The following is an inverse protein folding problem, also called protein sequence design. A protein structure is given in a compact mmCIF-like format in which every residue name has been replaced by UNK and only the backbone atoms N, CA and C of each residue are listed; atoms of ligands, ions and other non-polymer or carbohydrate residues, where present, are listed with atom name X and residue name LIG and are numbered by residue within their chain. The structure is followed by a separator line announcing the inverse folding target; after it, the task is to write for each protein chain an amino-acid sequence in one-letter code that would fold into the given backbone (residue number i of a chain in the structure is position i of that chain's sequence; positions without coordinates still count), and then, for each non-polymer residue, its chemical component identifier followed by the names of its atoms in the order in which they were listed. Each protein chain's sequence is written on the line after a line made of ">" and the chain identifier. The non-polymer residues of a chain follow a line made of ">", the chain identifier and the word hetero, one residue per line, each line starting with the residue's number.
data_IF_100038705338
#
_entry.id   IF_100038705338
#
_cell.length_a   1.000
_cell.length_b   1.000
_cell.length_c   1.000
_cell.angle_alpha   90.00
_cell.angle_beta   90.00
_cell.angle_gamma   90.00
#
_symmetry.space_group_name_H-M   'P 1'
#
loop_
_entity.id
_entity.type
_entity.pdbx_description
1 polymer ?
#
# COMPACT_ATOMS: atom_id res chain seq x y z
N UNK A 1 0.76 -36.29 -8.58
CA UNK A 1 0.95 -36.07 -7.02
C UNK A 1 2.12 -35.65 -6.72
N UNK A 2 2.54 -34.72 -5.66
CA UNK A 2 3.37 -33.96 -5.06
C UNK A 2 4.24 -34.75 -3.66
N UNK A 3 5.48 -34.96 -3.82
CA UNK A 3 6.05 -35.36 -2.31
C UNK A 3 7.45 -34.55 -1.92
N UNK A 4 7.42 -34.19 -0.80
CA UNK A 4 8.40 -33.67 -0.12
C UNK A 4 9.33 -34.60 0.92
N UNK A 5 10.31 -35.07 0.95
CA UNK A 5 11.49 -36.09 1.71
C UNK A 5 10.25 -37.15 1.89
N UNK A 6 9.73 -37.89 1.03
CA UNK A 6 8.89 -38.99 0.72
C UNK A 6 7.39 -38.70 1.72
N UNK A 7 6.67 -37.66 2.18
CA UNK A 7 5.76 -37.49 2.51
C UNK A 7 4.80 -36.80 1.51
N UNK A 8 3.50 -37.33 0.90
CA UNK A 8 2.74 -37.05 0.07
C UNK A 8 1.75 -35.97 0.23
N UNK A 9 2.10 -34.84 -1.00
CA UNK A 9 0.71 -33.64 -0.75
C UNK A 9 -0.27 -34.26 -1.81
N UNK A 10 -1.53 -34.41 -1.14
CA UNK A 10 -2.66 -34.59 -2.38
C UNK A 10 -2.93 -33.91 -3.40
N UNK A 11 -3.35 -34.12 -4.44
CA UNK A 11 -4.18 -32.91 -5.28
C UNK A 11 -5.18 -32.16 -4.85
N UNK A 12 -6.09 -32.78 -3.66
CA UNK A 12 -7.27 -32.33 -3.14
C UNK A 12 -6.65 -30.98 -2.08
N UNK A 13 -5.09 -31.55 -1.42
CA UNK A 13 -5.14 -30.36 -0.43
C UNK A 13 -4.31 -29.40 -1.09
N UNK A 14 -3.87 -29.29 -2.81
CA UNK A 14 -3.62 -27.96 -3.83
C UNK A 14 -5.10 -27.31 -3.99
N UNK A 15 -6.05 -28.21 -4.23
CA UNK A 15 -7.18 -26.93 -4.80
C UNK A 15 -7.75 -26.97 -3.62
N UNK A 16 -8.22 -27.27 -2.59
CA UNK A 16 -8.56 -26.71 -0.84
C UNK A 16 -7.30 -25.49 -0.89
N UNK A 17 -6.37 -25.17 -1.16
CA UNK A 17 -5.45 -24.53 -0.45
C UNK A 17 -5.49 -23.11 -1.43
N UNK A 18 -5.58 -23.55 -3.21
CA UNK A 18 -6.19 -22.19 -3.72
C UNK A 18 -7.25 -20.91 -3.80
N UNK A 19 -7.86 -21.37 -2.59
CA UNK A 19 -8.94 -20.41 -1.82
C UNK A 19 -8.17 -19.22 -1.48
N UNK A 20 -7.02 -19.24 -1.53
CA UNK A 20 -5.78 -18.47 -0.25
C UNK A 20 -4.66 -17.52 -1.45
N UNK A 21 -4.96 -18.74 -2.46
CA UNK A 21 -3.79 -17.52 -3.19
C UNK A 21 -4.70 -17.45 -4.42
N UNK A 22 -5.41 -16.01 -4.67
CA UNK A 22 -6.31 -15.48 -5.46
C UNK A 22 -4.86 -15.25 -6.60
N UNK A 23 -4.84 -15.49 -7.92
CA UNK A 23 -4.27 -15.26 -9.01
C UNK A 23 -4.96 -14.89 -10.36
N UNK A 24 -4.52 -14.66 -11.67
CA UNK A 24 -5.08 -14.00 -12.51
C UNK A 24 -5.92 -15.03 -13.16
N UNK A 25 -5.03 -16.25 -13.23
CA UNK A 25 -5.35 -17.40 -13.47
C UNK A 25 -5.60 -18.40 -12.48
N UNK A 26 -6.09 -20.03 -13.21
CA UNK A 26 -6.81 -20.96 -11.97
C UNK A 26 -4.82 -22.31 -11.90
N UNK A 27 -3.68 -21.80 -13.33
CA UNK A 27 -2.87 -22.67 -13.07
C UNK A 27 -1.92 -21.77 -12.32
N UNK A 28 -1.81 -20.33 -12.04
CA UNK A 28 -1.07 -19.33 -11.22
C UNK A 28 -1.50 -19.38 -9.73
N UNK A 29 -2.47 -20.01 -9.24
CA UNK A 29 -3.24 -20.19 -8.08
C UNK A 29 -3.12 -21.36 -7.59
N UNK A 30 -2.88 -22.37 -8.55
CA UNK A 30 -2.71 -24.38 -8.44
C UNK A 30 -0.62 -24.31 -7.78
N UNK A 31 -0.01 -22.93 -8.87
CA UNK A 31 1.55 -23.19 -8.55
C UNK A 31 1.61 -22.69 -7.05
N UNK A 32 0.83 -21.43 -6.95
CA UNK A 32 0.82 -20.67 -5.50
C UNK A 32 0.45 -21.43 -4.39
N UNK A 33 -0.24 -22.48 -4.57
CA UNK A 33 -0.81 -23.24 -3.47
C UNK A 33 -0.09 -24.39 -2.89
N UNK A 34 0.53 -24.91 -4.04
CA UNK A 34 1.50 -26.12 -4.01
C UNK A 34 2.84 -25.88 -3.61
N UNK A 35 3.39 -24.41 -3.99
CA UNK A 35 4.41 -23.82 -2.98
C UNK A 35 3.76 -23.64 -1.73
N UNK A 36 3.11 -23.22 -1.42
CA UNK A 36 2.29 -22.57 -0.30
C UNK A 36 2.90 -23.83 1.33
N UNK A 37 1.84 -25.13 0.29
CA UNK A 37 2.32 -26.33 1.00
C UNK A 37 3.39 -27.01 1.19
N UNK A 38 4.11 -26.99 0.24
CA UNK A 38 5.14 -27.54 0.10
C UNK A 38 6.71 -26.90 1.31
N UNK A 39 6.21 -25.66 1.38
CA UNK A 39 6.91 -24.88 2.30
C UNK A 39 5.98 -24.74 4.07
N UNK A 40 5.03 -25.45 3.83
CA UNK A 40 4.54 -25.12 5.27
C UNK A 40 5.12 -26.66 5.54
N UNK A 41 4.93 -27.55 5.00
CA UNK A 41 5.25 -29.19 5.08
C UNK A 41 6.98 -29.27 5.29
N UNK A 42 7.55 -28.68 4.91
CA UNK A 42 9.24 -28.24 4.86
C UNK A 42 9.51 -27.77 6.25
N UNK A 43 8.71 -26.63 6.74
CA UNK A 43 8.35 -26.07 8.08
C UNK A 43 8.31 -26.89 9.13
N UNK A 44 7.37 -27.41 8.96
CA UNK A 44 6.69 -28.73 10.07
C UNK A 44 7.80 -29.77 10.05
N UNK A 45 8.24 -30.67 9.06
CA UNK A 45 9.36 -31.27 9.12
C UNK A 45 10.50 -30.89 10.07
N UNK A 46 10.89 -29.85 10.17
CA UNK A 46 12.33 -29.10 10.44
C UNK A 46 11.68 -29.12 12.07
N UNK A 47 10.33 -28.61 12.70
CA UNK A 47 10.36 -28.65 13.45
C UNK A 47 9.85 -29.51 14.58
N UNK A 48 9.77 -30.56 13.96
CA UNK A 48 9.91 -32.25 14.45
C UNK A 48 11.11 -32.58 14.67
N UNK A 49 12.16 -32.35 13.96
CA UNK A 49 13.36 -32.89 13.86
C UNK A 49 13.95 -31.97 14.87
N UNK A 50 13.43 -30.72 15.48
CA UNK A 50 14.01 -30.21 16.77
C UNK A 50 13.45 -30.53 17.77
N UNK A 51 12.24 -31.42 17.57
CA UNK A 51 11.31 -31.70 18.72
C UNK A 51 10.72 -30.56 19.18
N UNK A 52 9.96 -29.78 18.85
CA UNK A 52 9.28 -28.29 18.99
C UNK A 52 7.67 -29.05 18.81
N UNK A 53 6.90 -29.95 18.60
CA UNK A 53 5.99 -30.28 18.43
C UNK A 53 5.86 -31.07 19.87
N UNK A 54 6.52 -31.88 20.48
CA UNK A 54 6.42 -31.96 21.49
C UNK A 54 5.75 -31.19 22.63
N UNK A 55 6.64 -29.93 22.27
CA UNK A 55 6.53 -28.78 23.53
C UNK A 55 5.07 -27.69 23.98
N UNK A 56 4.35 -28.28 22.70
CA UNK A 56 3.11 -27.92 22.38
C UNK A 56 1.95 -28.39 22.75
N UNK A 57 1.51 -28.40 23.64
CA UNK A 57 0.08 -29.16 23.81
C UNK A 57 -1.05 -29.00 22.81
N UNK A 58 -1.14 -30.19 21.37
CA UNK A 58 -2.21 -29.86 20.59
C UNK A 58 -3.84 -29.32 21.15
N UNK A 59 -3.85 -29.66 22.20
CA UNK A 59 -5.30 -30.13 22.72
C UNK A 59 -5.74 -28.38 23.67
N UNK A 60 -4.93 -27.38 23.28
CA UNK A 60 -5.00 -26.48 23.69
C UNK A 60 -5.24 -25.22 22.44
N UNK A 61 -5.68 -26.20 21.43
CA UNK A 61 -5.73 -25.18 19.84
C UNK A 61 -7.33 -25.66 19.33
N UNK A 62 -7.56 -24.38 19.37
CA UNK A 62 -9.13 -24.95 18.77
C UNK A 62 -9.47 -25.59 17.34
N UNK A 63 -7.79 -25.38 16.40
CA UNK A 63 -8.09 -26.59 15.18
C UNK A 63 -6.65 -26.49 15.00
N UNK A 64 -6.32 -27.76 14.14
CA UNK A 64 -4.62 -28.16 13.30
C UNK A 64 -4.42 -26.85 12.32
N UNK A 65 -4.75 -26.08 11.91
CA UNK A 65 -4.22 -24.66 11.90
C UNK A 65 -3.18 -23.38 12.93
N UNK A 66 -4.53 -23.26 13.63
CA UNK A 66 -3.95 -22.52 14.56
C UNK A 66 -2.35 -23.52 15.93
N UNK A 67 -2.76 -24.70 15.71
CA UNK A 67 -1.37 -25.31 16.39
C UNK A 67 -0.52 -25.31 15.39
N UNK A 68 -0.56 -25.55 13.98
CA UNK A 68 0.48 -25.70 13.38
C UNK A 68 1.36 -23.94 13.19
N UNK A 69 0.34 -22.85 13.08
CA UNK A 69 0.67 -21.68 13.42
C UNK A 69 1.91 -21.43 14.72
N UNK A 70 1.60 -22.11 15.80
CA UNK A 70 2.19 -21.72 17.04
C UNK A 70 3.76 -22.93 16.80
N UNK A 71 3.76 -23.90 16.29
CA UNK A 71 4.46 -24.41 15.93
C UNK A 71 5.76 -23.80 15.12
N UNK A 72 5.36 -22.97 14.12
CA UNK A 72 5.90 -22.69 13.21
C UNK A 72 6.60 -20.77 13.69
N UNK A 73 5.77 -20.39 14.47
CA UNK A 73 6.16 -19.25 15.55
C UNK A 73 7.31 -19.58 16.28
N UNK A 74 7.87 -20.99 17.05
CA UNK A 74 8.41 -21.43 17.88
C UNK A 74 9.48 -22.04 17.06
N UNK A 75 9.63 -22.19 15.99
CA UNK A 75 10.33 -22.98 15.25
C UNK A 75 11.28 -21.22 14.22
N UNK A 76 10.50 -20.29 14.00
CA UNK A 76 10.90 -19.12 13.76
C UNK A 76 12.16 -18.85 14.96
N UNK A 77 11.72 -18.33 15.82
CA UNK A 77 12.00 -17.45 17.64
C UNK A 77 13.07 -18.46 17.38
N UNK A 78 13.39 -19.99 17.46
CA UNK A 78 14.47 -20.63 17.84
C UNK A 78 15.85 -21.14 17.52
N UNK A 79 14.85 -21.46 15.65
CA UNK A 79 15.72 -21.42 14.53
C UNK A 79 16.80 -20.65 13.77
N UNK A 80 16.10 -19.63 13.39
CA UNK A 80 16.26 -18.52 13.13
C UNK A 80 16.72 -17.42 13.46
N UNK A 81 17.87 -16.73 13.32
CA UNK A 81 18.70 -15.65 13.88
C UNK A 81 17.94 -14.74 13.41
N UNK A 82 17.50 -13.82 13.89
CA UNK A 82 17.19 -12.92 13.15
C UNK A 82 17.57 -11.44 14.31
N UNK A 83 18.07 -10.38 13.47
CA UNK A 83 19.29 -9.59 14.24
C UNK A 83 18.62 -8.40 14.12
N UNK A 84 18.55 -7.21 15.21
CA UNK A 84 17.64 -6.32 15.50
C UNK A 84 18.92 -5.23 15.02
N UNK A 85 17.53 -4.41 14.53
CA UNK A 85 18.24 -3.33 13.83
C UNK A 85 18.11 -2.24 14.84
N UNK A 86 20.11 -1.53 14.52
CA UNK A 86 20.82 -0.70 15.70
C UNK A 86 20.07 0.67 15.24
N UNK A 87 20.29 1.58 16.90
CA UNK A 87 20.20 2.98 16.22
C UNK A 87 20.66 3.80 15.67
N UNK A 88 22.06 2.88 15.13
CA UNK A 88 22.84 3.47 13.53
C UNK A 88 22.03 3.52 12.77
N UNK A 89 22.01 2.13 12.33
CA UNK A 89 21.07 1.73 11.05
C UNK A 89 19.26 2.67 10.93
N UNK A 90 18.81 2.75 11.97
CA UNK A 90 17.63 3.24 12.74
C UNK A 90 17.97 5.05 11.64
N UNK A 91 19.05 5.74 12.33
CA UNK A 91 19.40 7.01 12.20
C UNK A 91 19.80 7.13 10.79
N UNK A 92 20.75 5.61 9.98
CA UNK A 92 21.25 5.73 8.78
C UNK A 92 19.57 5.83 7.64
N UNK A 93 18.98 5.17 8.23
CA UNK A 93 17.54 5.16 7.64
C UNK A 93 16.44 6.34 7.44
N UNK A 94 16.74 6.98 8.44
CA UNK A 94 15.98 8.73 8.89
C UNK A 94 16.83 9.14 8.09
N UNK A 95 18.16 9.16 7.94
CA UNK A 95 18.54 10.20 7.15
C UNK A 95 18.59 10.46 5.58
N UNK A 96 18.39 8.68 5.35
CA UNK A 96 18.61 8.43 3.65
C UNK A 96 16.98 8.71 3.37
N UNK A 97 15.72 8.77 4.09
CA UNK A 97 14.54 8.91 3.60
C UNK A 97 13.49 9.88 4.30
N UNK A 98 14.39 11.46 4.82
CA UNK A 98 13.90 12.54 5.22
C UNK A 98 12.25 12.78 4.97
N UNK A 99 12.00 12.43 3.33
CA UNK A 99 11.00 12.78 2.74
C UNK A 99 9.58 12.19 3.09
N UNK A 100 9.53 10.77 3.59
CA UNK A 100 8.96 9.85 3.98
C UNK A 100 8.73 10.33 5.37
N UNK A 101 9.35 10.71 6.43
CA UNK A 101 8.97 11.88 7.97
C UNK A 101 8.87 13.04 7.70
N UNK A 102 8.08 13.68 6.95
CA UNK A 102 7.37 14.82 6.85
C UNK A 102 5.79 14.82 6.98
N UNK A 103 5.14 15.47 7.87
CA UNK A 103 4.00 15.81 7.33
C UNK A 103 3.40 15.93 6.23
N UNK A 104 1.81 15.76 6.29
CA UNK A 104 1.41 16.01 5.14
C UNK A 104 1.39 17.58 5.03
N UNK A 105 1.56 18.15 3.43
CA UNK A 105 1.73 19.71 3.61
C UNK A 105 0.12 20.07 3.40
N UNK A 106 -0.72 20.88 4.26
CA UNK A 106 -1.81 21.67 3.63
C UNK A 106 -2.45 22.66 2.73
N UNK A 107 -3.24 22.65 2.14
CA UNK A 107 -3.62 23.73 1.17
C UNK A 107 -5.25 24.01 1.40
N UNK A 108 -5.31 25.44 1.64
CA UNK A 108 -6.51 26.36 1.85
C UNK A 108 -6.83 26.70 0.53
N UNK A 109 -7.74 25.94 -0.17
CA UNK A 109 -8.20 26.80 -1.51
C UNK A 109 -9.96 26.77 -1.27
N UNK A 110 -10.29 27.73 -2.30
CA UNK A 110 -11.38 27.59 -3.01
C UNK A 110 -11.46 27.26 -4.63
N UNK A 111 -12.82 26.47 -4.88
CA UNK A 111 -13.11 26.65 -6.00
C UNK A 111 -14.60 26.73 -6.68
N UNK A 112 -14.45 26.59 -8.30
CA UNK A 112 -15.42 26.94 -8.95
C UNK A 112 -15.70 25.45 -9.86
N UNK A 113 -16.31 24.59 -9.49
CA UNK A 113 -17.19 23.46 -10.32
C UNK A 113 -17.40 23.14 -11.42
N UNK A 114 -17.26 23.01 -12.51
CA UNK A 114 -18.07 23.17 -14.30
C UNK A 114 -18.15 21.71 -14.68
N UNK A 115 -19.29 20.84 -13.95
CA UNK A 115 -19.98 19.46 -14.06
C UNK A 115 -19.43 19.17 -15.80
N UNK A 116 -18.71 18.01 -15.95
CA UNK A 116 -18.31 17.61 -17.38
C UNK A 116 -18.07 16.03 -17.16
N UNK A 117 -19.28 15.46 -17.56
CA UNK A 117 -18.56 13.63 -17.92
C UNK A 117 -17.94 13.36 -18.58
N UNK A 118 -16.87 12.51 -18.14
CA UNK A 118 -15.54 12.30 -19.04
C UNK A 118 -16.01 11.77 -20.75
N UNK A 119 -17.51 10.68 -20.60
CA UNK A 119 -17.49 10.32 -21.75
C UNK A 119 -18.53 11.69 -22.86
N UNK A 120 -19.05 12.84 -22.14
CA UNK A 120 -19.70 13.74 -22.99
C UNK A 120 -18.36 14.81 -23.70
N UNK A 121 -17.96 14.70 -24.42
CA UNK A 121 -16.88 15.39 -25.70
C UNK A 121 -17.11 17.04 -25.35
N UNK A 122 -18.23 17.40 -25.98
CA UNK A 122 -19.07 18.57 -25.99
C UNK A 122 -19.33 19.37 -24.79
N UNK A 123 -19.54 18.63 -23.81
CA UNK A 123 -20.04 19.78 -22.13
C UNK A 123 -18.42 19.54 -21.97
N UNK A 124 -17.77 18.90 -21.89
CA UNK A 124 -15.76 19.07 -21.64
C UNK A 124 -15.95 19.91 -22.49
N UNK A 125 -15.81 20.53 -23.15
CA UNK A 125 -15.50 21.67 -24.36
C UNK A 125 -15.90 22.65 -24.14
N UNK A 126 -17.29 22.90 -23.41
CA UNK A 126 -18.02 24.10 -23.04
C UNK A 126 -17.48 24.54 -21.73
N UNK A 127 -17.12 23.08 -20.90
CA UNK A 127 -17.04 23.55 -19.19
C UNK A 127 -15.47 23.88 -19.45
N UNK A 128 -14.52 23.67 -20.17
CA UNK A 128 -13.59 24.12 -20.21
C UNK A 128 -13.26 25.52 -21.00
N UNK A 129 -14.19 26.25 -21.90
CA UNK A 129 -14.05 27.48 -22.43
C UNK A 129 -14.62 28.27 -20.91
N UNK A 130 -16.09 27.78 -20.55
CA UNK A 130 -16.13 28.42 -19.40
C UNK A 130 -15.13 28.51 -17.99
N UNK A 131 -14.68 27.87 -17.98
CA UNK A 131 -13.33 28.03 -16.86
C UNK A 131 -12.40 29.44 -17.59
N UNK A 132 -12.24 28.62 -18.67
CA UNK A 132 -11.06 30.20 -19.19
C UNK A 132 -11.36 31.17 -19.14
N UNK A 133 -13.05 31.54 -19.33
CA UNK A 133 -13.41 32.61 -19.17
C UNK A 133 -13.47 33.18 -17.49
N UNK A 134 -13.86 32.28 -16.71
CA UNK A 134 -14.11 32.55 -15.31
C UNK A 134 -12.46 33.21 -14.83
N UNK A 135 -11.67 32.52 -15.12
CA UNK A 135 -10.22 32.87 -15.29
C UNK A 135 -9.92 33.80 -15.72
N UNK A 136 -10.29 34.47 -16.62
CA UNK A 136 -10.30 35.90 -16.97
C UNK A 136 -10.88 37.02 -16.10
N UNK A 137 -11.81 36.44 -16.10
CA UNK A 137 -12.70 37.64 -15.25
C UNK A 137 -12.64 37.33 -13.84
N UNK A 138 -11.42 36.88 -13.32
CA UNK A 138 -10.79 36.69 -11.87
C UNK A 138 -9.43 37.57 -12.15
N UNK A 139 -8.65 37.62 -13.40
CA UNK A 139 -7.83 38.11 -13.43
C UNK A 139 -7.91 39.81 -13.67
N UNK A 140 -9.19 39.93 -13.92
CA UNK A 140 -9.82 41.86 -14.17
C UNK A 140 -10.41 42.34 -12.86
N UNK A 141 -10.60 41.53 -11.65
CA UNK A 141 -10.44 41.69 -10.58
C UNK A 141 -12.22 41.36 -10.20
N UNK A 142 -12.96 40.35 -10.44
CA UNK A 142 -14.15 40.11 -10.42
C UNK A 142 -13.82 39.62 -9.13
N UNK A 143 -14.91 38.72 -8.75
CA UNK A 143 -15.54 38.37 -7.32
C UNK A 143 -15.32 37.02 -6.93
N UNK A 144 -13.99 36.30 -6.84
CA UNK A 144 -14.01 34.27 -6.73
C UNK A 144 -15.63 34.09 -5.93
N UNK A 145 -16.12 34.53 -4.96
CA UNK A 145 -17.58 34.21 -4.31
C UNK A 145 -18.59 34.50 -5.22
N UNK A 146 -18.41 35.63 -5.85
CA UNK A 146 -20.18 35.93 -6.75
C UNK A 146 -19.77 35.02 -8.25
N UNK A 147 -18.49 34.89 -9.12
CA UNK A 147 -18.46 33.65 -9.77
C UNK A 147 -18.91 31.86 -9.34
N UNK A 148 -18.18 31.97 -8.21
CA UNK A 148 -18.52 30.47 -7.91
C UNK A 148 -20.22 30.54 -7.45
N UNK A 149 -20.61 31.53 -6.71
CA UNK A 149 -22.35 31.58 -6.50
C UNK A 149 -23.31 31.28 -8.07
N UNK A 150 -22.69 31.66 -8.92
CA UNK A 150 -23.39 32.18 -10.07
C UNK A 150 -23.01 30.80 -11.19
N UNK A 151 -21.65 30.23 -10.95
CA UNK A 151 -21.41 28.85 -11.45
C UNK A 151 -20.86 27.94 -11.45
N UNK A 152 -20.53 27.94 -9.64
CA UNK A 152 -19.82 26.49 -9.60
C UNK A 152 -21.13 25.46 -9.01
N UNK A 153 -21.21 24.27 -9.41
CA UNK A 153 -21.90 23.20 -8.99
C UNK A 153 -21.38 22.42 -7.84
N UNK A 154 -20.73 23.17 -7.02
CA UNK A 154 -20.48 21.86 -6.03
C UNK A 154 -20.80 22.99 -4.51
N UNK A 155 -21.39 22.31 -3.56
CA UNK A 155 -22.07 22.75 -2.69
C UNK A 155 -21.66 24.11 -1.58
N UNK A 156 -20.00 23.97 -1.77
CA UNK A 156 -18.93 25.23 -1.08
C UNK A 156 -19.53 25.95 -2.61
N UNK A 157 -20.08 26.53 -3.16
CA UNK A 157 -20.63 27.92 -4.08
C UNK A 157 -21.68 28.67 -3.09
N UNK A 158 -22.32 27.64 -2.20
CA UNK A 158 -23.03 28.72 -1.24
C UNK A 158 -21.69 29.35 0.05
N UNK A 159 -20.89 29.20 0.28
CA UNK A 159 -19.82 29.84 1.14
C UNK A 159 -18.41 30.01 0.23
N UNK A 160 -19.12 30.68 -0.55
CA UNK A 160 -17.89 31.61 -2.10
C UNK A 160 -16.70 30.54 -2.88
N UNK A 161 -17.08 28.66 -2.69
CA UNK A 161 -16.34 28.22 -3.41
C UNK A 161 -15.10 27.62 -2.52
N UNK A 162 -15.08 27.88 -1.27
CA UNK A 162 -13.99 27.54 0.01
C UNK A 162 -14.26 26.47 0.26
N UNK A 163 -12.72 25.42 0.43
CA UNK A 163 -13.07 23.97 0.55
C UNK A 163 -12.17 23.75 1.83
N UNK A 164 -12.00 24.92 2.18
CA UNK A 164 -11.27 24.88 3.60
C UNK A 164 -9.89 24.34 3.45
N UNK A 165 -9.32 23.69 4.50
CA UNK A 165 -8.04 22.86 4.64
C UNK A 165 -7.93 21.96 4.56
N UNK A 166 -7.14 21.49 2.85
CA UNK A 166 -7.17 20.14 2.47
C UNK A 166 -5.79 19.49 2.25
N UNK A 167 -5.54 18.06 3.01
CA UNK A 167 -4.42 17.09 2.89
C UNK A 167 -4.83 16.14 1.75
N UNK A 168 -3.71 15.80 2.02
CA UNK A 168 -3.69 14.81 0.73
C UNK A 168 -4.31 13.00 1.05
N UNK A 169 -4.91 12.96 0.21
CA UNK A 169 -6.11 11.85 0.22
C UNK A 169 -7.41 12.50 0.12
N UNK A 170 -7.42 13.37 0.21
CA UNK A 170 -9.16 13.99 0.58
C UNK A 170 -9.92 14.40 -0.23
N UNK A 171 -9.18 14.98 -1.22
CA UNK A 171 -9.91 14.66 -2.70
C UNK A 171 -9.36 13.77 -4.04
N UNK A 172 -10.18 14.01 -5.23
CA UNK A 172 -9.66 13.16 -6.24
C UNK A 172 -8.04 13.22 -6.42
N UNK A 173 -7.28 12.03 -7.12
CA UNK A 173 -6.11 12.18 -7.28
C UNK A 173 -5.62 13.32 -8.46
N UNK A 174 -6.58 13.32 -9.41
CA UNK A 174 -6.28 14.17 -10.01
C UNK A 174 -6.24 15.95 -10.01
N UNK A 175 -7.43 16.41 -9.08
CA UNK A 175 -7.31 17.74 -8.62
C UNK A 175 -6.11 17.66 -7.85
N UNK A 176 -5.70 16.65 -6.69
CA UNK A 176 -4.82 16.45 -5.90
C UNK A 176 -3.75 17.10 -6.25
N UNK A 177 -3.13 16.40 -7.67
CA UNK A 177 -1.94 16.56 -7.62
C UNK A 177 -1.68 18.01 -8.16
N UNK A 178 -2.16 18.70 -9.03
CA UNK A 178 -2.39 19.66 -9.67
C UNK A 178 -2.41 20.83 -8.64
N UNK A 179 -3.14 21.00 -7.42
CA UNK A 179 -3.35 22.14 -6.64
C UNK A 179 -2.36 21.81 -5.65
N UNK A 180 -2.21 20.60 -5.48
CA UNK A 180 -0.72 20.63 -4.20
C UNK A 180 0.75 20.96 -5.19
N UNK A 181 0.74 20.69 -5.85
CA UNK A 181 1.85 21.76 -6.77
C UNK A 181 1.89 22.92 -7.63
N UNK A 182 0.67 23.53 -7.36
CA UNK A 182 0.57 24.85 -7.46
C UNK A 182 1.11 25.73 -6.46
N UNK A 183 1.58 27.19 -7.22
CA UNK A 183 1.62 28.27 -5.74
C UNK A 183 0.27 28.55 -5.60
N UNK A 184 0.63 29.28 -4.31
CA UNK A 184 -0.33 30.24 -3.69
C UNK A 184 -0.95 31.04 -4.89
N UNK A 185 -2.13 31.33 -4.91
CA UNK A 185 -3.35 32.59 -5.38
C UNK A 185 -4.10 31.57 -6.54
N UNK A 186 -4.32 32.28 -7.45
CA UNK A 186 -5.06 31.88 -9.18
C UNK A 186 -4.35 31.18 -10.07
N UNK A 187 -4.85 30.16 -10.13
CA UNK A 187 -4.56 28.86 -11.04
C UNK A 187 -4.62 29.37 -12.18
N UNK A 188 -3.33 29.51 -13.02
CA UNK A 188 -3.39 29.97 -14.30
C UNK A 188 -4.04 29.70 -15.81
N UNK A 189 -4.35 27.71 -15.00
CA UNK A 189 -5.32 27.07 -16.10
C UNK A 189 -6.11 26.32 -15.46
N UNK A 190 -7.50 25.91 -15.57
CA UNK A 190 -8.46 25.05 -14.85
C UNK A 190 -8.07 23.65 -14.93
N UNK A 191 -7.93 23.24 -13.68
CA UNK A 191 -7.61 21.61 -12.58
C UNK A 191 -8.72 21.18 -13.44
N UNK A 192 -8.49 20.22 -14.14
CA UNK A 192 -9.25 18.68 -15.18
C UNK A 192 -9.41 17.86 -13.91
N UNK A 193 -10.55 17.22 -13.91
CA UNK A 193 -10.80 16.16 -12.97
C UNK A 193 -11.86 15.03 -14.00
N UNK A 194 -12.38 13.71 -13.33
CA UNK A 194 -13.90 12.62 -13.26
C UNK A 194 -14.43 13.69 -13.40
N UNK A 195 -15.07 14.37 -12.72
CA UNK A 195 -16.31 15.64 -12.21
C UNK A 195 -16.01 16.32 -13.45
N UNK A 196 -15.05 17.05 -13.92
CA UNK A 196 -15.22 18.64 -15.00
C UNK A 196 -14.05 19.43 -14.78
N UNK A 197 -14.29 20.43 -15.11
CA UNK A 197 -13.39 21.27 -15.03
C UNK A 197 -13.40 22.44 -13.63
N UNK A 198 -12.07 22.56 -12.31
CA UNK A 198 -12.54 23.46 -11.76
C UNK A 198 -11.10 24.61 -11.75
N UNK A 199 -12.67 25.71 -11.81
CA UNK A 199 -11.21 27.24 -11.59
C UNK A 199 -10.76 27.21 -10.09
N UNK A 200 -9.37 27.43 -9.69
CA UNK A 200 -9.33 26.92 -8.30
C UNK A 200 -8.49 28.55 -8.14
N UNK A 201 -8.09 28.77 -6.84
CA UNK A 201 -7.84 29.50 -5.98
C UNK A 201 -6.62 29.34 -4.64
N UNK A 202 -5.79 29.20 -4.62
CA UNK A 202 -5.25 28.53 -3.36
C UNK A 202 -4.66 29.83 -2.53
N UNK A 203 -5.38 29.70 -1.48
CA UNK A 203 -5.39 31.30 -0.51
C UNK A 203 -4.06 31.24 0.55
N UNK A 204 -3.80 29.83 0.73
CA UNK A 204 -2.78 29.55 1.74
C UNK A 204 -1.93 27.98 1.43
N UNK A 205 -0.96 27.74 1.20
CA UNK A 205 -0.04 26.56 1.31
C UNK A 205 0.86 26.39 2.33
N UNK A 206 0.39 25.79 3.38
CA UNK A 206 1.54 25.25 4.38
C UNK A 206 2.25 24.09 4.24
N UNK A 207 3.63 24.23 3.77
CA UNK A 207 4.28 23.12 3.63
C UNK A 207 4.62 22.15 5.17
N UNK A 208 4.61 20.22 4.73
CA UNK A 208 5.11 19.67 5.56
C UNK A 208 6.14 19.93 6.37
N UNK A 209 6.07 19.67 7.57
CA UNK A 209 7.18 19.67 8.65
C UNK A 209 8.07 18.71 8.62
N UNK A 210 9.04 18.39 8.99
CA UNK A 210 10.23 17.24 8.95
C UNK A 210 9.68 16.80 10.65
N UNK A 211 9.44 15.57 10.48
CA UNK A 211 9.26 14.86 11.69
C UNK A 211 10.82 14.62 12.42
N UNK A 212 11.14 15.29 13.53
CA UNK A 212 12.12 14.90 14.41
C UNK A 212 12.41 13.14 14.65
N UNK A 213 13.67 12.72 14.17
CA UNK A 213 13.95 11.46 14.24
C UNK A 213 13.49 10.81 15.41
N UNK A 214 13.06 11.05 16.96
CA UNK A 214 12.68 10.46 17.92
C UNK A 214 11.12 10.29 18.12
N UNK A 215 10.93 11.52 17.42
CA UNK A 215 9.03 10.73 17.31
C UNK A 215 8.78 9.50 16.01
N UNK A 216 9.53 9.36 15.40
CA UNK A 216 9.46 8.24 14.44
C UNK A 216 11.01 7.19 14.58
N UNK A 217 11.31 7.16 15.22
CA UNK A 217 12.33 6.18 15.79
C UNK A 217 11.71 4.38 16.05
N UNK A 218 10.58 4.52 16.87
CA UNK A 218 10.12 3.27 16.93
C UNK A 218 9.00 2.94 15.58
N UNK A 219 9.16 3.31 14.94
CA UNK A 219 8.31 3.16 14.05
C UNK A 219 9.03 2.79 12.40
N UNK A 220 10.39 3.56 12.67
CA UNK A 220 11.86 2.58 11.91
C UNK A 220 12.43 1.17 12.58
N UNK A 221 12.66 1.14 13.56
CA UNK A 221 12.86 -0.14 14.56
C UNK A 221 12.05 -1.28 13.99
N UNK A 222 10.41 -1.26 13.75
CA UNK A 222 9.83 -1.92 13.95
C UNK A 222 10.02 -2.07 12.43
N UNK A 223 9.76 -1.02 11.40
CA UNK A 223 10.16 -1.28 9.96
C UNK A 223 11.19 -2.35 9.70
N UNK A 224 12.43 -1.68 9.92
CA UNK A 224 13.61 -2.85 9.68
C UNK A 224 13.78 -3.69 10.33
N UNK A 225 13.21 -3.96 11.45
CA UNK A 225 13.39 -6.06 12.10
C UNK A 225 12.14 -6.43 11.36
N UNK A 226 11.32 -5.98 11.01
CA UNK A 226 10.51 -6.53 10.35
C UNK A 226 10.83 -7.17 8.82
N UNK A 227 11.52 -6.12 8.13
CA UNK A 227 11.96 -6.12 6.83
C UNK A 227 13.26 -7.64 7.09
N UNK A 228 14.14 -7.36 8.24
CA UNK A 228 14.92 -8.15 8.49
C UNK A 228 14.62 -9.14 8.40
N UNK A 229 13.63 -9.75 9.66
CA UNK A 229 13.21 -10.84 9.73
C UNK A 229 12.20 -11.87 8.81
N UNK A 230 11.44 -11.01 7.54
CA UNK A 230 11.08 -11.43 6.16
C UNK A 230 11.86 -12.58 5.46
N UNK A 231 13.41 -11.40 5.78
CA UNK A 231 14.27 -11.79 4.99
C UNK A 231 15.11 -12.77 5.15
N UNK A 232 15.20 -13.09 6.39
CA UNK A 232 16.17 -14.22 6.93
C UNK A 232 15.10 -14.88 7.12
N UNK A 233 13.53 -15.18 7.33
CA UNK A 233 12.71 -16.22 7.09
C UNK A 233 12.81 -16.69 5.71
N UNK A 234 12.85 -16.00 4.46
CA UNK A 234 12.95 -16.16 2.92
C UNK A 234 14.41 -17.23 3.19
N UNK A 235 15.83 -16.67 3.69
CA UNK A 235 16.52 -16.98 3.31
C UNK A 235 16.72 -18.72 4.05
N UNK A 236 15.96 -18.90 5.55
CA UNK A 236 15.73 -20.01 5.67
C UNK A 236 15.22 -21.07 4.97
N UNK A 237 13.82 -20.65 4.47
CA UNK A 237 12.94 -21.62 3.67
C UNK A 237 14.02 -22.33 1.83
N UNK A 238 14.70 -20.78 1.59
CA UNK A 238 15.28 -21.65 0.24
C UNK A 238 16.61 -22.45 1.21
N UNK A 239 17.01 -22.20 2.27
CA UNK A 239 18.00 -23.51 2.79
C UNK A 239 17.19 -25.04 2.90
N UNK A 240 16.32 -24.77 3.21
CA UNK A 240 15.60 -26.28 3.42
C UNK A 240 14.79 -27.04 2.32
N UNK A 241 14.43 -26.10 1.45
CA UNK A 241 13.80 -26.28 0.04
C UNK A 241 15.06 -27.08 -1.18
N UNK A 242 16.45 -26.78 -0.98
CA UNK A 242 17.62 -26.78 -1.18
C UNK A 242 17.95 -27.96 -0.51
N UNK A 243 17.69 -28.52 0.55
CA UNK A 243 18.29 -29.57 1.08
C UNK A 243 16.86 -30.85 1.02
N UNK A 244 15.89 -30.65 0.54
CA UNK A 244 14.49 -31.00 0.40
C UNK A 244 14.87 -31.80 -0.85
N UNK A 245 14.17 -33.25 -0.81
CA UNK A 245 13.72 -34.26 -1.94
C UNK A 245 12.10 -33.88 -2.44
N UNK A 246 12.38 -32.89 -3.27
CA UNK A 246 11.10 -33.06 -4.07
C UNK A 246 10.77 -33.64 -5.13
N UNK A 247 10.03 -33.98 -5.60
CA UNK A 247 9.07 -34.83 -6.49
C UNK A 247 7.92 -34.19 -6.71
N UNK A 248 7.64 -33.94 -8.10
CA UNK A 248 6.63 -34.21 -9.19
C UNK A 248 6.20 -32.56 -9.01
N UNK A 249 6.83 -31.35 -8.29
CA UNK A 249 6.80 -30.34 -9.07
C UNK A 249 8.50 -29.41 -8.82
N UNK A 250 8.47 -29.11 -9.75
CA UNK A 250 9.60 -27.92 -9.95
C UNK A 250 8.98 -26.59 -9.32
N UNK A 251 10.56 -26.12 -8.11
CA UNK A 251 10.34 -24.73 -7.34
C UNK A 251 11.16 -23.71 -7.78
N UNK A 252 10.11 -22.91 -8.54
CA UNK A 252 10.97 -21.83 -8.84
C UNK A 252 11.22 -20.78 -7.44
N UNK A 253 12.13 -20.74 -7.10
CA UNK A 253 12.24 -19.95 -5.57
C UNK A 253 12.53 -18.69 -5.99
N UNK A 254 12.92 -18.05 -7.37
CA UNK A 254 13.32 -16.65 -7.57
C UNK A 254 11.07 -16.25 -8.08
N UNK A 255 10.99 -16.78 -8.06
CA UNK A 255 9.04 -16.19 -8.71
C UNK A 255 8.19 -16.16 -7.60
N UNK A 256 8.42 -17.15 -6.82
CA UNK A 256 7.74 -17.38 -5.79
C UNK A 256 7.31 -15.99 -4.83
N UNK A 257 6.00 -15.64 -4.54
CA UNK A 257 5.94 -14.49 -4.43
C UNK A 257 5.94 -14.26 -2.33
N UNK A 258 6.50 -15.41 -1.80
CA UNK A 258 6.42 -15.84 -0.35
C UNK A 258 8.19 -15.59 -0.40
N UNK A 259 8.50 -15.64 -1.16
CA UNK A 259 10.22 -15.34 -1.38
C UNK A 259 11.16 -14.08 -1.59
N UNK A 260 9.83 -12.70 -1.66
CA UNK A 260 9.65 -11.68 -2.03
C UNK A 260 10.09 -10.99 -0.69
#
# INVERSE_FOLDING_TARGET
>A
MISVNQESISEQAVLNEMQYHPADNHRAAMVSAAQSLIIGKLLLQRADELNLTNNIDATTFADEKTYQDAVLEQLINQDIKIPQATSAECQQYYQANLSKFTTSPLVAARHILLPAPVEDINARLEAKALADEIIKQLKQGESFSVLASAHSKCDSSKHGGVLGQLSKGQTVAEFERQVFAASEGLMTHAVESRYGYHVVFIDMKIAGNQLPYDLVKQRITTYLNEKVKRKAIAQYIRHLISQANIDGFEFDIDASPLMQ
#
